data_IF_942005409292
#
_entry.id   IF_942005409292
#
_cell.length_a   1.000
_cell.length_b   1.000
_cell.length_c   1.000
_cell.angle_alpha   90.00
_cell.angle_beta   90.00
_cell.angle_gamma   90.00
#
_symmetry.space_group_name_H-M   'P 1'
#
loop_
_entity.id
_entity.type
_entity.pdbx_description
1 polymer ?
#
# COMPACT_ATOMS: atom_id res chain seq x y z
N UNK A 1 -129.65 -36.93 -44.72
CA UNK A 1 -128.17 -37.23 -44.98
C UNK A 1 -127.35 -36.06 -44.76
N UNK A 2 -126.42 -36.85 -43.81
CA UNK A 2 -125.36 -35.63 -43.28
C UNK A 2 -124.32 -35.68 -43.54
N UNK A 3 -123.27 -35.52 -43.58
CA UNK A 3 -122.05 -35.71 -44.30
C UNK A 3 -121.35 -35.12 -43.04
N UNK A 4 -120.19 -36.34 -42.59
CA UNK A 4 -119.17 -35.59 -41.46
C UNK A 4 -118.45 -35.12 -41.77
N UNK A 5 -117.30 -33.72 -41.50
CA UNK A 5 -116.16 -33.17 -41.56
C UNK A 5 -115.42 -33.98 -41.19
N UNK A 6 -114.41 -34.40 -41.87
CA UNK A 6 -113.26 -34.98 -40.81
C UNK A 6 -111.87 -34.21 -40.82
N UNK A 7 -111.83 -33.62 -39.22
CA UNK A 7 -111.12 -32.92 -39.01
C UNK A 7 -109.65 -33.10 -38.75
N UNK A 8 -108.65 -32.74 -39.11
CA UNK A 8 -107.72 -33.37 -39.32
C UNK A 8 -106.53 -32.40 -38.74
N UNK A 9 -106.58 -32.43 -37.15
CA UNK A 9 -105.10 -31.99 -36.66
C UNK A 9 -104.15 -32.17 -37.16
N UNK A 10 -103.28 -31.35 -38.04
CA UNK A 10 -101.91 -31.00 -38.15
C UNK A 10 -101.03 -30.41 -37.05
N UNK A 11 -100.26 -31.35 -36.45
CA UNK A 11 -99.31 -30.47 -35.62
C UNK A 11 -98.79 -29.62 -36.07
N UNK A 12 -98.69 -28.14 -35.14
CA UNK A 12 -98.42 -27.14 -35.02
C UNK A 12 -96.36 -27.28 -34.93
N UNK A 13 -95.82 -27.57 -36.12
CA UNK A 13 -94.50 -27.61 -36.55
C UNK A 13 -93.69 -26.55 -35.73
N UNK A 14 -94.82 -25.20 -35.52
CA UNK A 14 -93.43 -24.22 -35.03
C UNK A 14 -93.92 -24.32 -33.50
N UNK A 15 -94.36 -24.69 -33.33
CA UNK A 15 -94.49 -24.72 -31.37
C UNK A 15 -93.38 -25.27 -31.07
N UNK A 16 -93.15 -26.60 -31.96
CA UNK A 16 -91.74 -27.60 -31.08
C UNK A 16 -90.15 -27.39 -31.62
N UNK A 17 -90.25 -26.57 -32.80
CA UNK A 17 -88.81 -25.35 -33.19
C UNK A 17 -88.84 -24.11 -31.96
N UNK A 18 -89.77 -23.67 -31.94
CA UNK A 18 -89.58 -22.27 -30.59
C UNK A 18 -89.15 -23.02 -29.22
N UNK A 19 -89.67 -24.50 -28.88
CA UNK A 19 -89.31 -24.65 -27.56
C UNK A 19 -87.52 -25.61 -27.52
N UNK A 20 -87.46 -25.58 -28.66
CA UNK A 20 -85.49 -26.07 -28.90
C UNK A 20 -85.20 -25.01 -28.92
N UNK A 21 -85.10 -23.94 -29.61
CA UNK A 21 -84.94 -22.28 -29.29
C UNK A 21 -84.98 -22.21 -28.13
N UNK A 22 -85.59 -21.77 -27.65
CA UNK A 22 -86.47 -21.58 -25.60
C UNK A 22 -85.05 -22.35 -24.94
N UNK A 23 -85.26 -23.73 -25.05
CA UNK A 23 -84.31 -24.22 -24.50
C UNK A 23 -82.61 -24.22 -24.81
N UNK A 24 -82.60 -24.07 -26.16
CA UNK A 24 -80.83 -23.78 -26.07
C UNK A 24 -80.43 -22.08 -25.73
N UNK A 25 -81.54 -21.09 -25.38
CA UNK A 25 -81.20 -20.09 -25.52
C UNK A 25 -80.73 -20.04 -23.81
N UNK A 26 -81.60 -20.79 -22.76
CA UNK A 26 -81.67 -20.84 -21.71
C UNK A 26 -80.95 -21.84 -21.23
N UNK A 27 -80.05 -22.65 -22.16
CA UNK A 27 -79.02 -23.45 -21.36
C UNK A 27 -78.20 -22.38 -21.88
N UNK A 28 -77.67 -21.75 -23.00
CA UNK A 28 -76.51 -21.02 -23.13
C UNK A 28 -76.30 -20.13 -21.80
N UNK A 29 -77.83 -19.55 -21.42
CA UNK A 29 -78.54 -18.66 -20.46
C UNK A 29 -77.49 -18.73 -19.06
N UNK A 30 -78.07 -20.23 -18.86
CA UNK A 30 -77.59 -21.04 -17.64
C UNK A 30 -75.80 -21.53 -17.71
N UNK A 31 -75.52 -21.60 -18.90
CA UNK A 31 -74.21 -21.74 -18.36
C UNK A 31 -73.08 -20.47 -18.70
N UNK A 32 -73.39 -19.25 -19.44
CA UNK A 32 -73.06 -17.77 -18.92
C UNK A 32 -73.27 -17.41 -17.77
N UNK A 33 -74.30 -17.50 -17.09
CA UNK A 33 -74.52 -17.48 -15.53
C UNK A 33 -73.72 -17.87 -14.99
N UNK A 34 -72.67 -19.29 -14.97
CA UNK A 34 -72.11 -19.98 -14.38
C UNK A 34 -70.75 -19.62 -14.37
N UNK A 35 -70.50 -19.06 -15.59
CA UNK A 35 -69.05 -18.56 -16.15
C UNK A 35 -68.87 -17.05 -15.68
N UNK A 36 -70.23 -16.54 -15.29
CA UNK A 36 -70.14 -15.09 -15.37
C UNK A 36 -68.80 -14.67 -14.09
N UNK A 37 -69.09 -15.62 -12.44
CA UNK A 37 -68.00 -14.89 -11.68
C UNK A 37 -66.58 -15.30 -11.99
N UNK A 38 -66.59 -16.52 -12.91
CA UNK A 38 -65.20 -16.38 -13.66
C UNK A 38 -64.72 -15.49 -13.92
N UNK A 39 -65.01 -15.68 -15.27
CA UNK A 39 -65.22 -14.56 -16.50
C UNK A 39 -64.82 -12.86 -15.28
N UNK A 40 -65.31 -12.52 -14.75
CA UNK A 40 -65.28 -11.60 -13.55
C UNK A 40 -64.26 -11.74 -13.02
N UNK A 41 -63.46 -12.76 -12.68
CA UNK A 41 -62.36 -13.20 -11.54
C UNK A 41 -61.19 -12.58 -12.29
N UNK A 42 -61.43 -13.53 -13.77
CA UNK A 42 -59.91 -12.88 -14.59
C UNK A 42 -59.94 -12.07 -15.38
N UNK A 43 -61.15 -11.22 -15.57
CA UNK A 43 -61.24 -9.60 -16.05
C UNK A 43 -60.14 -9.16 -14.67
N UNK A 44 -60.98 -9.26 -13.43
CA UNK A 44 -60.41 -8.29 -12.34
C UNK A 44 -58.62 -9.00 -12.63
N UNK A 45 -58.11 -9.91 -12.59
CA UNK A 45 -56.90 -10.68 -12.19
C UNK A 45 -55.87 -9.71 -13.74
N UNK A 46 -56.75 -9.68 -14.83
CA UNK A 46 -55.96 -9.23 -16.02
C UNK A 46 -56.23 -7.78 -15.57
N UNK A 47 -57.12 -6.79 -15.38
CA UNK A 47 -57.16 -5.78 -14.61
C UNK A 47 -56.05 -5.36 -14.44
N UNK A 48 -55.40 -5.91 -13.07
CA UNK A 48 -54.86 -5.76 -11.93
C UNK A 48 -53.49 -5.89 -12.56
N UNK A 49 -53.14 -6.84 -13.58
CA UNK A 49 -52.31 -7.46 -14.28
C UNK A 49 -51.38 -6.27 -14.95
N UNK A 50 -52.47 -5.37 -16.05
CA UNK A 50 -52.52 -4.27 -16.81
C UNK A 50 -52.21 -2.82 -16.12
N UNK A 51 -52.62 -2.80 -14.96
CA UNK A 51 -52.83 -1.70 -14.35
C UNK A 51 -51.05 -2.08 -13.66
N UNK A 52 -51.00 -3.16 -12.86
CA UNK A 52 -49.65 -3.07 -12.68
C UNK A 52 -48.27 -2.90 -13.55
N UNK A 53 -48.80 -3.64 -15.34
CA UNK A 53 -47.80 -3.32 -16.68
C UNK A 53 -47.19 -1.79 -16.65
N UNK A 54 -48.52 -0.75 -17.18
CA UNK A 54 -48.85 0.00 -17.43
C UNK A 54 -47.62 1.54 -15.99
N UNK A 55 -47.95 0.73 -14.99
CA UNK A 55 -47.22 1.35 -14.00
C UNK A 55 -45.81 1.17 -13.70
N UNK A 56 -45.43 -0.09 -14.05
CA UNK A 56 -44.01 -0.47 -14.73
C UNK A 56 -43.32 0.14 -15.59
N UNK A 57 -44.48 0.44 -16.53
CA UNK A 57 -43.88 1.35 -18.08
C UNK A 57 -43.75 2.77 -17.78
N UNK A 58 -44.05 3.41 -16.64
CA UNK A 58 -44.43 4.89 -16.14
C UNK A 58 -42.98 5.10 -16.02
N UNK A 59 -42.68 6.51 -16.18
CA UNK A 59 -41.32 6.59 -15.50
C UNK A 59 -41.20 7.04 -14.07
N UNK A 60 -42.66 7.08 -13.28
CA UNK A 60 -42.62 7.08 -11.88
C UNK A 60 -41.64 5.86 -11.21
N UNK A 61 -41.71 4.78 -11.79
CA UNK A 61 -40.68 3.62 -11.39
C UNK A 61 -39.81 3.40 -11.70
N UNK A 62 -38.91 4.51 -12.30
CA UNK A 62 -37.18 4.49 -12.72
C UNK A 62 -37.15 5.09 -11.22
N UNK A 63 -35.46 4.55 -11.17
CA UNK A 63 -34.75 5.32 -10.61
C UNK A 63 -34.31 6.59 -11.09
N UNK A 64 -34.61 7.81 -9.82
CA UNK A 64 -33.98 9.32 -10.00
C UNK A 64 -33.14 9.58 -9.79
N UNK A 65 -32.39 9.37 -9.11
CA UNK A 65 -31.01 9.81 -8.75
C UNK A 65 -30.00 8.20 -7.75
N UNK A 66 -29.17 8.41 -8.67
CA UNK A 66 -28.10 7.37 -7.90
C UNK A 66 -26.79 8.09 -7.29
N UNK A 67 -26.86 8.17 -6.01
CA UNK A 67 -25.62 8.80 -5.15
C UNK A 67 -24.44 8.01 -4.89
N UNK A 68 -23.67 8.29 -5.25
CA UNK A 68 -22.34 7.40 -4.80
C UNK A 68 -21.56 8.52 -3.99
N UNK A 69 -20.94 7.76 -2.74
CA UNK A 69 -20.40 7.66 -1.47
C UNK A 69 -18.93 7.21 -1.39
N UNK A 70 -18.04 7.27 -0.76
CA UNK A 70 -17.19 6.81 -0.33
C UNK A 70 -15.77 6.63 -1.57
N UNK A 71 -16.32 7.13 -3.18
CA UNK A 71 -15.72 7.11 -4.38
C UNK A 71 -14.16 8.19 -4.09
N UNK A 72 -13.09 7.88 -3.44
CA UNK A 72 -11.89 9.08 -3.21
C UNK A 72 -10.93 8.98 -4.63
N UNK A 73 -10.52 7.86 -4.96
CA UNK A 73 -9.73 7.17 -6.07
C UNK A 73 -10.39 6.71 -7.22
N UNK A 74 -11.31 6.60 -7.57
CA UNK A 74 -12.37 6.06 -8.87
C UNK A 74 -13.74 7.12 -9.11
N UNK A 75 -13.47 7.20 -10.16
CA UNK A 75 -14.56 8.37 -10.66
C UNK A 75 -15.73 8.04 -9.93
N UNK A 76 -16.89 9.15 -9.37
CA UNK A 76 -18.36 8.28 -9.39
C UNK A 76 -18.98 7.82 -10.59
N UNK A 77 -18.78 8.13 -11.71
CA UNK A 77 -19.29 7.98 -12.92
C UNK A 77 -19.24 6.29 -13.25
N UNK A 78 -17.84 6.07 -13.08
CA UNK A 78 -17.38 4.81 -13.06
C UNK A 78 -17.97 3.78 -12.16
N UNK A 79 -18.03 4.11 -10.59
CA UNK A 79 -18.89 3.16 -9.75
C UNK A 79 -20.11 3.18 -10.15
N UNK A 80 -21.13 4.23 -10.60
CA UNK A 80 -22.30 4.11 -11.21
C UNK A 80 -22.63 3.59 -12.40
N UNK A 81 -21.40 3.21 -13.15
CA UNK A 81 -21.56 2.29 -14.63
C UNK A 81 -21.58 1.12 -14.08
N UNK A 82 -20.39 0.87 -13.08
CA UNK A 82 -20.47 -0.16 -12.66
C UNK A 82 -21.77 -1.02 -12.25
N UNK A 83 -22.06 -0.38 -11.43
CA UNK A 83 -23.23 -0.94 -10.30
C UNK A 83 -24.29 -1.78 -11.23
N UNK A 84 -24.22 -0.93 -12.64
CA UNK A 84 -25.38 -1.45 -14.05
C UNK A 84 -26.55 -1.19 -13.53
N UNK A 85 -26.79 0.25 -12.51
CA UNK A 85 -27.94 0.77 -12.42
C UNK A 85 -27.91 1.63 -12.92
N UNK A 86 -29.06 2.68 -13.55
CA UNK A 86 -29.38 3.47 -14.45
C UNK A 86 -30.68 4.36 -14.00
N UNK A 87 -30.86 5.36 -14.47
CA UNK A 87 -31.98 5.87 -14.93
C UNK A 87 -33.44 5.16 -15.09
N UNK A 88 -32.76 4.64 -16.38
CA UNK A 88 -33.55 3.36 -17.14
C UNK A 88 -34.12 2.12 -15.83
N UNK A 89 -33.52 2.10 -15.39
CA UNK A 89 -33.28 0.73 -14.47
C UNK A 89 -34.95 0.79 -13.65
N UNK A 90 -35.82 -0.32 -13.49
CA UNK A 90 -37.14 -0.04 -12.79
C UNK A 90 -36.91 0.07 -11.06
N UNK A 91 -37.03 1.02 -10.31
CA UNK A 91 -36.32 1.43 -8.80
C UNK A 91 -36.27 -0.14 -7.98
N UNK A 92 -37.90 -0.89 -8.15
CA UNK A 92 -38.29 -2.03 -7.36
C UNK A 92 -37.53 -3.42 -8.09
N UNK A 93 -36.77 -3.08 -9.11
CA UNK A 93 -36.49 -4.24 -9.57
C UNK A 93 -34.81 -4.35 -9.20
N UNK A 94 -34.21 -3.31 -8.35
CA UNK A 94 -32.88 -3.48 -8.46
C UNK A 94 -32.59 -3.83 -7.42
N UNK A 95 -32.02 -4.92 -7.26
CA UNK A 95 -31.36 -5.95 -6.12
C UNK A 95 -30.39 -5.49 -5.78
N UNK A 96 -30.56 -5.22 -4.37
CA UNK A 96 -28.96 -4.30 -3.38
C UNK A 96 -27.67 -5.00 -3.71
N UNK A 97 -27.98 -6.76 -2.94
CA UNK A 97 -27.53 -8.19 -3.37
C UNK A 97 -25.86 -8.04 -4.50
N UNK A 98 -26.87 -7.58 -5.37
CA UNK A 98 -26.75 -8.22 -6.53
C UNK A 98 -25.54 -6.97 -7.12
N UNK A 99 -26.08 -5.52 -6.85
CA UNK A 99 -25.37 -4.67 -7.06
C UNK A 99 -24.03 -4.56 -6.28
N UNK A 100 -23.98 -4.41 -4.83
CA UNK A 100 -23.04 -4.58 -4.14
C UNK A 100 -22.09 -6.63 -4.72
N UNK A 101 -22.48 -6.96 -4.41
CA UNK A 101 -21.52 -7.91 -5.33
C UNK A 101 -21.15 -7.50 -6.63
N UNK A 102 -21.71 -6.90 -7.46
CA UNK A 102 -20.97 -6.53 -8.60
C UNK A 102 -19.69 -5.21 -8.58
N UNK A 103 -19.88 -4.39 -7.23
CA UNK A 103 -19.16 -3.57 -7.40
C UNK A 103 -17.83 -4.38 -6.27
N UNK A 104 -18.19 -4.93 -5.98
CA UNK A 104 -17.18 -5.73 -4.98
C UNK A 104 -16.24 -6.68 -5.93
N UNK A 105 -16.66 -6.90 -7.00
CA UNK A 105 -16.03 -7.73 -8.47
C UNK A 105 -14.63 -6.87 -8.74
N UNK A 106 -14.68 -5.36 -8.12
CA UNK A 106 -13.73 -4.53 -8.74
C UNK A 106 -12.69 -4.66 -7.59
N UNK A 107 -11.29 -5.11 -8.21
CA UNK A 107 -10.39 -5.04 -6.92
C UNK A 107 -10.17 -3.92 -6.10
N UNK A 108 -10.44 -2.34 -6.77
CA UNK A 108 -10.19 -1.36 -5.74
C UNK A 108 -11.24 -0.83 -4.92
N UNK A 109 -12.23 -1.69 -5.08
CA UNK A 109 -13.18 -1.61 -3.63
C UNK A 109 -13.17 -2.88 -3.03
N UNK A 110 -13.21 -2.69 -1.72
CA UNK A 110 -12.81 -3.05 -0.47
C UNK A 110 -14.40 -4.23 -0.22
N UNK A 111 -15.22 -2.68 0.13
CA UNK A 111 -16.60 -3.08 0.61
C UNK A 111 -17.55 -2.35 -0.13
N UNK A 112 -18.75 -2.64 -0.64
CA UNK A 112 -19.75 -1.80 -0.97
C UNK A 112 -20.96 -2.16 -0.50
N UNK A 113 -21.76 -1.22 0.34
CA UNK A 113 -23.09 -1.11 0.38
C UNK A 113 -24.39 0.06 -0.34
N UNK A 114 -25.00 -1.36 -0.63
CA UNK A 114 -26.63 -0.32 -1.66
C UNK A 114 -27.76 -0.20 -0.75
N UNK A 115 -28.43 0.73 -0.78
CA UNK A 115 -29.60 0.86 -0.53
C UNK A 115 -30.63 1.64 -0.96
N UNK A 116 -31.99 1.21 -0.77
CA UNK A 116 -32.58 1.89 -1.64
C UNK A 116 -33.59 2.67 -0.76
N UNK A 117 -33.83 4.83 -1.62
CA UNK A 117 -34.37 5.28 -0.72
C UNK A 117 -35.73 5.89 -1.14
N UNK A 118 -36.31 6.62 -0.51
CA UNK A 118 -37.38 7.25 -0.57
C UNK A 118 -37.25 8.16 -1.81
N UNK A 119 -38.13 8.78 -2.88
CA UNK A 119 -37.93 9.16 -4.14
C UNK A 119 -37.01 8.45 -5.13
N UNK A 120 -37.44 7.00 -4.84
CA UNK A 120 -36.39 6.52 -6.00
C UNK A 120 -35.10 6.59 -6.31
N UNK A 121 -34.57 7.03 -5.22
CA UNK A 121 -33.22 7.21 -4.70
C UNK A 121 -32.30 6.06 -4.61
N UNK A 122 -31.24 5.55 -5.40
CA UNK A 122 -30.27 4.30 -5.20
C UNK A 122 -29.14 4.61 -4.28
N UNK A 123 -28.67 4.62 -3.20
CA UNK A 123 -27.66 5.11 -2.02
C UNK A 123 -26.44 4.21 -2.63
N UNK A 124 -25.34 4.39 -3.20
CA UNK A 124 -23.84 3.54 -3.34
C UNK A 124 -23.34 3.73 -2.05
N UNK A 125 -22.75 3.48 -1.25
CA UNK A 125 -21.98 3.56 -0.11
C UNK A 125 -20.91 2.79 -0.68
N UNK A 126 -19.37 3.21 -1.20
CA UNK A 126 -18.09 2.03 -1.20
C UNK A 126 -17.43 2.80 -0.44
N UNK A 127 -16.36 1.44 -0.03
CA UNK A 127 -14.75 1.55 0.83
C UNK A 127 -13.83 0.87 -0.22
N UNK A 128 -13.12 2.48 -0.79
CA UNK A 128 -11.65 1.81 -1.59
C UNK A 128 -10.81 1.37 -0.99
N UNK A 129 -9.95 0.43 -1.24
CA UNK A 129 -8.74 -0.34 -1.03
C UNK A 129 -7.50 1.15 -1.12
N UNK A 130 -6.46 1.21 0.09
CA UNK A 130 -5.83 2.39 -0.17
C UNK A 130 -4.51 1.72 -1.13
N UNK A 131 -4.38 2.16 -2.23
CA UNK A 131 -3.65 2.70 -3.05
C UNK A 131 -1.84 3.38 -2.55
N UNK A 132 -0.77 2.52 -2.10
CA UNK A 132 0.47 2.95 -1.91
C UNK A 132 1.54 3.01 -2.78
N UNK A 133 1.38 2.59 -3.95
CA UNK A 133 1.88 2.98 -5.26
C UNK A 133 1.75 2.09 -6.39
N UNK A 134 2.54 2.41 -7.02
CA UNK A 134 1.99 1.25 -8.52
C UNK A 134 3.72 1.10 -8.36
N UNK A 135 4.06 -0.61 -9.27
CA UNK A 135 4.84 -1.31 -10.46
C UNK A 135 4.90 -1.47 -11.79
N UNK A 136 5.63 -2.05 -12.21
CA UNK A 136 5.99 -2.73 -13.50
C UNK A 136 5.70 -4.47 -12.92
N UNK A 137 5.43 -4.62 -13.09
CA UNK A 137 5.25 -6.68 -13.32
C UNK A 137 5.67 -7.29 -14.95
N UNK A 138 6.67 -7.75 -15.48
CA UNK A 138 7.52 -7.56 -16.61
C UNK A 138 7.14 -6.10 -17.32
N UNK A 139 5.90 -6.31 -18.07
CA UNK A 139 5.80 -4.87 -19.05
C UNK A 139 4.11 -4.32 -18.47
N UNK A 140 3.63 -5.12 -17.52
CA UNK A 140 2.30 -4.79 -16.87
C UNK A 140 2.26 -3.37 -16.01
N UNK A 141 1.66 -2.46 -15.76
CA UNK A 141 1.43 -1.62 -14.69
C UNK A 141 0.72 -2.66 -13.68
N UNK A 142 1.16 -2.32 -12.65
CA UNK A 142 0.53 -3.12 -11.43
C UNK A 142 -0.21 -2.00 -10.30
N UNK A 143 -1.20 -2.00 -10.21
CA UNK A 143 -1.62 -0.53 -8.43
C UNK A 143 -1.00 -2.12 -7.48
N UNK A 144 -0.74 -1.54 -5.93
CA UNK A 144 -0.02 -1.96 -5.18
C UNK A 144 -1.17 -0.93 -4.11
N UNK A 145 -1.63 -2.15 -2.87
CA UNK A 145 -2.52 -1.31 -2.03
C UNK A 145 -1.66 -1.97 -0.69
N UNK A 146 -2.48 -1.02 0.66
CA UNK A 146 -1.93 -1.24 1.75
C UNK A 146 -1.92 -2.46 2.69
N UNK A 147 -3.16 -3.70 1.59
CA UNK A 147 -3.07 -4.65 2.30
C UNK A 147 -2.14 -5.45 1.78
N UNK A 148 -1.19 -5.39 0.83
CA UNK A 148 -0.28 -6.13 0.14
C UNK A 148 -1.18 -6.56 -1.71
N UNK A 149 -1.83 -6.39 -1.46
CA UNK A 149 -3.18 -7.22 -2.34
C UNK A 149 -2.41 -6.10 -4.09
N UNK A 150 -2.46 -6.73 -4.99
CA UNK A 150 -2.24 -5.97 -6.62
C UNK A 150 -3.44 -6.39 -7.36
N UNK A 151 -3.53 -5.51 -8.15
CA UNK A 151 -4.62 -5.27 -9.70
C UNK A 151 -3.58 -4.81 -11.30
N UNK A 152 -4.04 -5.06 -11.96
CA UNK A 152 -3.91 -4.93 -13.37
C UNK A 152 -4.64 -2.99 -13.11
N UNK A 153 -3.32 -2.26 -13.70
CA UNK A 153 -3.74 -0.72 -13.72
C UNK A 153 -4.67 -0.78 -15.46
N UNK A 154 -5.98 -0.01 -14.76
CA UNK A 154 -6.88 0.00 -15.99
C UNK A 154 -7.32 1.34 -16.19
N UNK A 155 -7.52 2.08 -17.22
CA UNK A 155 -7.91 3.22 -17.98
C UNK A 155 -8.51 4.08 -16.73
N UNK A 156 -9.42 3.06 -16.09
CA UNK A 156 -10.67 3.87 -14.90
C UNK A 156 -9.56 3.92 -13.72
N UNK A 157 -8.67 3.82 -13.38
CA UNK A 157 -7.75 3.93 -12.51
C UNK A 157 -6.40 4.97 -12.46
N UNK A 158 -6.68 5.43 -14.01
CA UNK A 158 -5.35 6.53 -14.15
C UNK A 158 -5.07 7.57 -13.25
N UNK A 159 -6.42 8.09 -12.95
CA UNK A 159 -6.12 8.93 -11.79
C UNK A 159 -5.36 8.78 -10.25
N UNK A 160 -5.28 7.34 -10.16
CA UNK A 160 -4.55 6.93 -8.75
C UNK A 160 -3.19 7.47 -9.56
N UNK A 161 -2.43 6.70 -10.47
CA UNK A 161 -1.13 7.45 -10.40
C UNK A 161 -0.82 8.43 -10.23
N UNK A 162 -1.44 9.52 -10.28
CA UNK A 162 -1.12 11.36 -9.77
C UNK A 162 -1.11 11.13 -8.48
N UNK A 163 -1.41 10.43 -7.41
CA UNK A 163 -1.62 10.26 -6.11
C UNK A 163 -0.63 9.04 -5.36
N UNK A 164 0.16 8.07 -6.05
CA UNK A 164 0.36 7.27 -5.45
C UNK A 164 2.01 7.25 -6.16
N UNK A 165 3.15 6.95 -5.63
CA UNK A 165 4.90 6.38 -5.87
C UNK A 165 4.69 5.69 -7.18
N UNK A 166 5.89 5.91 -7.74
CA UNK A 166 6.42 4.65 -8.32
C UNK A 166 6.97 3.54 -7.70
N UNK A 167 6.97 2.33 -7.48
CA UNK A 167 7.88 1.44 -6.30
C UNK A 167 8.82 0.36 -7.34
N UNK A 168 9.48 0.87 -6.86
CA UNK A 168 10.80 -0.23 -7.73
C UNK A 168 12.03 -0.82 -6.75
N UNK A 169 12.33 -2.02 -7.51
CA UNK A 169 13.42 -3.04 -6.46
C UNK A 169 13.24 -3.90 -5.85
N UNK A 170 12.59 -4.10 -5.02
CA UNK A 170 11.71 -4.80 -3.85
C UNK A 170 11.59 -5.76 -4.13
N UNK A 171 11.75 -7.31 -3.81
CA UNK A 171 11.23 -8.13 -3.92
C UNK A 171 9.96 -8.60 -3.57
N UNK A 172 8.81 -9.80 -3.89
CA UNK A 172 7.83 -9.56 -3.45
C UNK A 172 7.49 -10.28 -2.28
N UNK A 173 8.64 -10.93 -1.61
CA UNK A 173 8.69 -10.51 0.26
C UNK A 173 8.96 -9.11 0.56
N UNK A 174 9.96 -8.58 0.44
CA UNK A 174 10.15 -7.07 0.82
C UNK A 174 8.67 -6.13 0.64
N UNK A 175 8.03 -6.38 -0.50
CA UNK A 175 7.04 -5.35 -1.11
C UNK A 175 5.93 -6.02 0.16
N UNK A 176 5.87 -7.07 0.09
CA UNK A 176 3.97 -7.44 0.41
C UNK A 176 4.40 -7.52 2.17
N UNK A 177 5.63 -7.88 2.59
CA UNK A 177 5.45 -7.52 4.28
C UNK A 177 6.05 -6.43 5.23
N UNK A 178 7.48 -5.83 4.31
CA UNK A 178 8.16 -4.90 4.91
C UNK A 178 7.23 -3.79 4.70
N UNK A 179 7.31 -3.46 3.34
CA UNK A 179 7.29 -1.84 2.79
C UNK A 179 5.50 -1.49 2.78
N UNK A 180 4.82 -2.63 2.85
CA UNK A 180 3.62 -2.54 3.35
C UNK A 180 3.01 -2.00 4.37
N UNK A 181 3.87 -2.71 5.43
CA UNK A 181 3.98 -2.22 7.05
C UNK A 181 4.52 -0.95 7.54
N UNK A 182 5.80 -0.51 6.51
CA UNK A 182 5.92 0.94 7.13
C UNK A 182 5.22 1.66 6.34
N UNK A 183 4.51 1.48 4.93
CA UNK A 183 3.39 2.58 4.33
C UNK A 183 2.34 2.68 4.97
N UNK A 184 1.66 2.05 6.04
CA UNK A 184 0.75 1.55 7.11
C UNK A 184 0.73 2.87 7.68
N UNK A 185 1.99 3.14 8.08
CA UNK A 185 2.43 4.65 9.18
C UNK A 185 2.53 5.48 8.48
N UNK A 186 2.71 6.01 7.47
CA UNK A 186 2.71 6.50 6.68
C UNK A 186 1.13 7.73 5.90
N UNK A 187 1.06 9.45 6.34
CA UNK A 187 0.20 9.82 6.33
C UNK A 187 -0.68 9.20 4.75
N UNK A 188 -1.54 9.78 4.55
CA UNK A 188 -2.20 9.90 3.29
C UNK A 188 -1.46 10.81 2.72
N UNK A 189 -1.05 11.90 2.95
CA UNK A 189 -0.58 13.49 2.20
C UNK A 189 1.18 12.96 1.75
N UNK A 190 1.51 12.36 2.80
CA UNK A 190 2.98 11.63 2.83
C UNK A 190 3.16 11.08 1.30
N UNK A 191 2.06 10.55 0.80
CA UNK A 191 2.14 8.72 0.18
C UNK A 191 2.03 9.89 -0.70
N UNK A 192 1.07 10.58 -1.30
CA UNK A 192 0.97 11.72 -2.47
C UNK A 192 1.70 12.45 -2.88
N UNK A 193 2.69 12.76 -1.76
CA UNK A 193 3.87 13.91 -2.20
C UNK A 193 4.88 13.11 -2.20
N UNK A 194 5.16 11.52 -2.51
CA UNK A 194 6.04 11.08 -3.16
C UNK A 194 6.22 10.75 -4.57
N UNK A 195 7.13 10.96 -5.18
CA UNK A 195 7.13 10.47 -6.79
C UNK A 195 7.72 8.90 -6.92
N UNK A 196 8.87 8.55 -6.36
CA UNK A 196 9.91 7.68 -6.50
C UNK A 196 9.60 6.27 -4.90
N UNK A 197 9.81 4.92 -5.27
CA UNK A 197 10.56 4.74 -3.64
C UNK A 197 11.25 3.62 -4.65
N UNK A 198 12.43 3.74 -4.30
CA UNK A 198 12.77 2.30 -4.65
C UNK A 198 13.99 1.59 -3.31
N UNK A 199 14.14 0.47 -3.76
CA UNK A 199 15.07 -0.42 -3.05
C UNK A 199 16.28 0.27 -3.27
N UNK A 200 17.20 1.07 -2.13
CA UNK A 200 18.19 1.09 -1.91
C UNK A 200 19.58 0.24 -1.46
N UNK A 201 20.66 0.07 -2.03
CA UNK A 201 21.62 -1.14 -1.64
C UNK A 201 22.79 -0.51 -1.20
N UNK A 202 22.61 0.00 0.34
CA UNK A 202 23.75 0.48 1.44
C UNK A 202 25.17 -0.50 1.41
N UNK A 203 25.31 -1.59 0.70
CA UNK A 203 26.39 -2.88 0.86
C UNK A 203 26.40 -3.52 1.87
N UNK A 204 25.62 -3.39 3.07
CA UNK A 204 25.62 -3.82 4.51
C UNK A 204 24.06 -4.10 4.85
N UNK A 205 23.30 -3.36 4.43
CA UNK A 205 21.78 -3.94 4.65
C UNK A 205 20.66 -3.72 2.52
N UNK A 206 20.27 -4.57 2.79
CA UNK A 206 19.02 -4.35 1.45
C UNK A 206 17.76 -4.01 2.03
N UNK A 207 17.08 -3.41 3.14
CA UNK A 207 16.61 -2.95 3.96
C UNK A 207 16.64 -1.86 3.40
N UNK A 208 17.49 -1.22 3.47
CA UNK A 208 17.65 0.69 3.02
C UNK A 208 16.41 0.45 1.57
N UNK A 209 16.18 1.70 1.66
CA UNK A 209 14.73 3.10 0.93
C UNK A 209 15.34 4.22 0.51
N UNK A 210 15.22 4.15 -0.37
CA UNK A 210 15.47 5.88 -1.14
C UNK A 210 13.82 6.11 -1.47
N UNK A 211 13.68 7.43 -0.89
CA UNK A 211 12.52 7.88 -2.05
C UNK A 211 12.78 9.11 -2.37
N UNK A 212 12.13 9.84 -3.79
CA UNK A 212 12.48 10.83 -4.36
C UNK A 212 11.10 11.13 -4.04
N UNK A 213 11.01 12.61 -3.62
CA UNK A 213 10.02 13.20 -3.42
C UNK A 213 9.76 14.23 -4.54
N UNK A 214 8.19 14.78 -4.92
CA UNK A 214 7.95 15.44 -5.96
C UNK A 214 8.29 16.64 -5.75
N UNK A 215 8.63 16.91 -5.03
CA UNK A 215 9.61 18.66 -4.55
C UNK A 215 10.95 18.43 -4.79
N UNK A 216 11.42 16.77 -5.45
CA UNK A 216 12.57 16.70 -5.90
C UNK A 216 13.73 16.82 -4.83
N UNK A 217 13.38 16.65 -3.49
CA UNK A 217 14.35 16.12 -2.71
C UNK A 217 14.25 14.56 -2.46
N UNK A 218 15.35 14.40 -2.06
CA UNK A 218 15.60 12.58 -1.33
C UNK A 218 15.81 12.16 -0.23
N UNK A 219 15.12 11.20 0.47
CA UNK A 219 15.41 10.78 1.24
C UNK A 219 15.35 9.30 1.80
N UNK A 220 16.43 9.31 2.90
CA UNK A 220 17.14 7.33 2.94
C UNK A 220 15.90 6.99 3.80
N UNK A 221 15.87 6.20 4.62
CA UNK A 221 15.21 5.29 5.32
C UNK A 221 15.28 3.85 5.32
N UNK A 222 15.03 3.17 6.41
CA UNK A 222 14.67 1.82 6.51
C UNK A 222 13.06 1.58 6.99
N UNK A 223 12.62 0.07 6.98
CA UNK A 223 11.32 0.34 6.71
C UNK A 223 10.74 0.37 8.67
N UNK A 224 11.50 0.73 9.07
CA UNK A 224 11.27 1.38 10.58
C UNK A 224 11.47 2.49 10.44
N UNK A 225 11.86 2.81 10.13
CA UNK A 225 12.54 4.75 10.16
C UNK A 225 11.91 5.57 9.16
N UNK A 226 11.22 5.02 8.17
CA UNK A 226 10.08 5.81 7.27
C UNK A 226 9.24 6.38 7.74
N UNK A 227 8.44 6.07 8.32
CA UNK A 227 7.62 7.07 9.36
C UNK A 227 7.96 8.44 9.41
N UNK A 228 9.02 8.28 9.66
CA UNK A 228 9.88 9.97 9.86
C UNK A 228 9.56 10.78 8.65
N UNK A 229 9.70 10.45 7.45
CA UNK A 229 9.12 10.85 6.65
C UNK A 229 7.17 11.81 6.80
N UNK A 230 6.49 11.58 7.50
CA UNK A 230 5.35 12.46 7.74
C UNK A 230 5.99 13.76 8.40
N UNK A 231 6.98 13.95 8.64
CA UNK A 231 7.59 15.36 9.28
C UNK A 231 8.82 16.03 7.96
N UNK A 232 8.58 14.98 6.51
CA UNK A 232 9.47 15.80 5.62
C UNK A 232 8.98 16.73 5.22
N UNK A 233 8.02 17.47 4.72
CA UNK A 233 7.91 18.49 4.37
C UNK A 233 8.28 20.56 5.79
N UNK A 234 8.10 19.52 6.70
CA UNK A 234 8.52 20.49 7.84
C UNK A 234 10.00 20.30 7.79
N UNK A 235 10.83 19.35 7.70
CA UNK A 235 11.86 19.01 7.91
C UNK A 235 12.69 20.22 6.51
N UNK A 236 12.31 19.40 5.10
CA UNK A 236 12.99 20.19 3.73
C UNK A 236 12.77 21.71 4.12
N UNK A 237 11.69 22.36 4.57
CA UNK A 237 11.89 23.81 4.33
C UNK A 237 12.84 24.62 5.17
N UNK A 238 12.99 23.50 6.59
CA UNK A 238 13.95 24.31 7.24
C UNK A 238 15.65 23.83 6.74
N UNK A 239 15.60 22.92 6.01
CA UNK A 239 17.14 22.83 5.56
C UNK A 239 17.79 23.77 5.10
N UNK A 240 19.41 23.96 5.72
CA UNK A 240 20.13 24.71 5.14
C UNK A 240 20.23 25.01 3.51
N UNK A 241 20.78 23.55 3.16
CA UNK A 241 20.82 23.55 1.42
C UNK A 241 19.80 21.80 1.25
N UNK A 242 18.89 22.64 0.31
CA UNK A 242 17.46 21.22 -0.46
C UNK A 242 18.49 20.59 -1.68
N UNK A 243 19.81 21.13 -1.55
CA UNK A 243 20.46 20.29 -2.81
C UNK A 243 20.72 18.86 -2.02
N UNK A 244 20.84 18.60 -0.74
CA UNK A 244 21.53 18.00 0.22
C UNK A 244 20.16 16.55 0.38
N UNK A 245 20.60 15.69 0.83
CA UNK A 245 19.40 14.45 0.97
C UNK A 245 19.35 14.22 3.24
N UNK A 246 18.22 13.76 3.01
CA UNK A 246 17.93 13.80 4.29
C UNK A 246 18.12 12.23 4.82
N UNK A 247 18.65 11.56 5.61
CA UNK A 247 18.77 10.14 6.18
C UNK A 247 17.77 10.64 7.69
N UNK A 248 17.19 8.72 7.69
CA UNK A 248 16.55 9.04 8.93
C UNK A 248 16.42 7.16 9.29
N UNK A 249 18.39 6.84 9.07
CA UNK A 249 18.99 5.56 9.95
C UNK A 249 19.11 5.54 11.25
N UNK A 250 19.31 6.76 12.02
CA UNK A 250 19.87 7.15 13.07
C UNK A 250 18.96 7.49 14.46
N UNK A 251 18.81 7.34 15.34
CA UNK A 251 18.17 7.63 16.16
C UNK A 251 18.90 8.89 17.42
N UNK A 252 18.36 9.59 17.96
CA UNK A 252 18.84 10.48 18.84
C UNK A 252 18.99 9.80 20.42
N UNK A 253 19.60 10.70 20.92
CA UNK A 253 19.98 9.67 22.29
C UNK A 253 18.95 9.55 23.23
N UNK A 254 17.58 9.59 23.03
CA UNK A 254 16.46 9.37 23.68
C UNK A 254 15.79 7.85 23.11
N UNK A 255 16.25 7.72 21.35
CA UNK A 255 15.78 6.80 21.36
C UNK A 255 15.20 7.22 19.99
N UNK A 256 14.91 8.25 19.82
CA UNK A 256 13.92 8.66 18.54
C UNK A 256 14.68 8.40 17.59
N UNK A 257 13.56 8.65 16.07
CA UNK A 257 14.09 8.37 14.88
C UNK A 257 14.20 9.93 14.33
N UNK A 258 15.00 10.17 13.86
CA UNK A 258 15.77 11.37 13.64
C UNK A 258 16.24 11.06 12.08
N UNK A 259 16.29 12.60 11.21
CA UNK A 259 16.38 13.26 10.07
C UNK A 259 17.02 13.76 9.88
N UNK A 260 18.61 13.80 9.28
CA UNK A 260 19.92 14.12 9.28
C UNK A 260 20.46 14.65 7.76
N UNK A 261 20.24 15.92 7.78
CA UNK A 261 20.98 16.35 6.24
C UNK A 261 21.96 15.95 5.78
N UNK A 262 22.64 15.44 4.69
CA UNK A 262 23.82 14.96 4.01
C UNK A 262 24.16 15.34 2.91
N UNK A 263 25.49 15.15 2.49
CA UNK A 263 25.39 14.94 1.16
C UNK A 263 24.79 13.64 0.63
N UNK A 264 24.26 13.89 -0.92
CA UNK A 264 23.47 12.93 -1.63
C UNK A 264 24.23 12.03 -2.15
N UNK A 265 24.12 10.55 -2.20
CA UNK A 265 24.94 9.55 -2.91
C UNK A 265 25.89 9.46 -3.69
N UNK A 266 25.10 10.45 -4.90
CA UNK A 266 25.89 11.12 -5.81
C UNK A 266 26.78 11.93 -5.40
N UNK A 267 26.83 12.82 -4.91
CA UNK A 267 27.77 14.05 -4.49
C UNK A 267 29.05 13.40 -3.65
N UNK A 268 28.48 12.28 -3.39
CA UNK A 268 29.55 11.98 -2.45
C UNK A 268 30.55 10.90 -4.03
N UNK A 269 31.55 11.78 -3.65
CA UNK A 269 32.62 10.78 -4.77
C UNK A 269 32.93 8.97 -3.82
N UNK A 270 31.93 8.97 -4.18
CA UNK A 270 32.31 6.93 -3.68
C UNK A 270 33.27 6.98 -4.70
N UNK A 271 34.31 6.65 -4.15
CA UNK A 271 35.65 5.69 -4.66
C UNK A 271 34.94 4.56 -4.31
N UNK A 272 35.15 3.70 -5.33
CA UNK A 272 34.55 2.31 -4.65
C UNK A 272 35.32 1.73 -3.42
N UNK A 273 34.00 0.90 -2.21
CA UNK A 273 34.79 0.53 -1.21
C UNK A 273 36.28 -0.57 -1.62
N UNK A 274 37.24 0.42 -1.95
CA UNK A 274 38.12 -0.40 -1.28
C UNK A 274 38.86 -1.05 -0.32
N UNK A 275 39.11 -2.52 0.00
CA UNK A 275 39.85 -2.59 1.14
C UNK A 275 41.11 -2.71 1.06
N UNK A 276 42.05 -2.04 2.33
CA UNK A 276 43.04 -2.13 2.41
C UNK A 276 44.03 -3.65 2.20
N UNK A 277 44.85 -3.84 1.17
CA UNK A 277 45.53 -5.13 0.99
C UNK A 277 47.72 -4.89 1.96
N UNK A 278 47.45 -6.01 2.22
CA UNK A 278 48.90 -5.95 2.14
C UNK A 278 50.37 -6.10 0.68
N UNK A 279 51.38 -5.96 0.71
CA UNK A 279 52.26 -6.07 -0.39
C UNK A 279 51.83 -7.29 -1.01
N UNK A 280 51.41 -8.45 -0.80
CA UNK A 280 51.10 -9.92 -1.13
C UNK A 280 49.53 -9.82 -1.54
N UNK A 281 48.85 -8.73 -1.53
CA UNK A 281 47.39 -8.64 -1.74
C UNK A 281 46.39 -9.50 -0.92
N UNK A 282 46.82 -9.53 0.50
CA UNK A 282 45.64 -9.89 1.17
C UNK A 282 45.28 -8.79 2.16
N UNK A 283 43.75 -8.96 2.33
CA UNK A 283 43.32 -7.97 3.02
C UNK A 283 43.57 -7.95 4.19
N UNK A 284 44.12 -6.52 4.54
CA UNK A 284 44.24 -5.58 6.37
C UNK A 284 42.79 -6.16 6.96
N UNK A 285 42.65 -6.60 8.15
CA UNK A 285 41.77 -6.11 8.80
C UNK A 285 41.96 -5.82 10.05
N UNK A 286 40.77 -4.51 10.35
CA UNK A 286 41.12 -3.74 11.62
C UNK A 286 41.21 -4.29 13.14
N UNK A 287 40.84 -3.59 13.97
CA UNK A 287 41.45 -3.91 15.12
C UNK A 287 40.32 -5.04 16.10
N UNK A 288 38.95 -4.65 15.11
CA UNK A 288 37.71 -5.55 15.34
C UNK A 288 37.60 -6.73 14.47
N UNK A 289 38.31 -7.10 13.71
CA UNK A 289 37.96 -7.95 12.71
C UNK A 289 37.57 -8.14 11.36
N UNK A 290 37.19 -6.86 11.23
CA UNK A 290 37.05 -6.46 9.85
C UNK A 290 37.57 -5.95 9.09
N UNK A 291 37.52 -6.32 7.62
CA UNK A 291 38.75 -5.97 6.40
C UNK A 291 38.32 -4.18 6.60
N UNK A 292 39.41 -3.77 6.36
CA UNK A 292 39.77 -2.54 6.62
C UNK A 292 39.24 -1.67 5.35
N UNK A 293 38.05 -0.79 5.45
CA UNK A 293 38.08 0.17 4.18
C UNK A 293 38.92 1.01 4.45
N UNK A 294 39.54 1.44 3.14
CA UNK A 294 39.97 2.55 2.44
C UNK A 294 38.91 3.98 2.82
N UNK A 295 37.93 4.49 3.90
CA UNK A 295 37.02 5.15 3.88
C UNK A 295 38.11 6.86 3.93
N UNK A 296 38.20 7.11 2.90
CA UNK A 296 38.55 8.69 2.36
C UNK A 296 37.63 9.46 1.74
N UNK A 297 37.43 10.38 2.79
CA UNK A 297 36.53 11.79 2.58
C UNK A 297 36.98 12.75 2.12
N UNK A 298 37.54 13.32 1.00
CA UNK A 298 38.87 14.41 0.52
C UNK A 298 37.31 15.77 0.73
N UNK A 299 37.55 16.49 1.13
CA UNK A 299 36.58 17.81 1.58
C UNK A 299 37.59 18.78 0.23
N UNK A 300 36.58 19.31 -0.16
CA UNK A 300 36.39 20.16 -1.17
C UNK A 300 38.15 21.19 -0.85
N UNK A 301 38.44 21.35 0.64
CA UNK A 301 39.79 22.06 0.79
C UNK A 301 41.07 21.14 0.83
N UNK A 302 40.94 20.02 0.22
CA UNK A 302 41.56 19.05 0.15
C UNK A 302 42.23 17.91 1.05
N UNK A 303 41.55 18.37 2.30
CA UNK A 303 42.09 17.43 3.63
C UNK A 303 41.41 16.55 3.49
N UNK A 304 42.09 15.13 4.25
CA UNK A 304 41.38 13.67 4.45
C UNK A 304 40.70 14.22 5.87
N UNK A 305 38.89 13.25 5.74
CA UNK A 305 38.13 13.11 6.95
C UNK A 305 38.05 11.70 7.44
N UNK A 306 38.11 11.54 8.13
CA UNK A 306 37.27 9.88 9.13
C UNK A 306 35.94 9.51 9.13
N UNK A 307 35.99 8.78 9.06
CA UNK A 307 34.43 8.11 8.85
C UNK A 307 33.40 9.13 9.65
N UNK A 308 33.71 9.33 10.41
CA UNK A 308 33.11 10.12 11.38
C UNK A 308 32.94 11.90 11.06
N UNK A 309 33.37 12.14 9.95
CA UNK A 309 33.76 13.59 9.62
C UNK A 309 35.05 14.62 10.25
N UNK A 310 35.65 14.05 10.85
CA UNK A 310 36.68 14.50 11.74
C UNK A 310 37.62 14.70 10.89
N UNK A 311 38.47 16.11 10.80
CA UNK A 311 39.93 16.07 9.93
C UNK A 311 40.97 15.64 10.44
N UNK A 312 42.02 14.86 9.47
CA UNK A 312 42.79 13.83 9.78
C UNK A 312 43.94 14.76 9.85
N UNK A 313 44.66 14.49 10.95
CA UNK A 313 45.73 15.60 10.95
C UNK A 313 46.74 14.99 11.10
N UNK A 314 47.78 15.32 9.76
CA UNK A 314 49.15 14.71 10.03
C UNK A 314 49.76 15.27 10.74
N UNK A 315 50.33 14.05 11.72
CA UNK A 315 51.47 14.47 12.71
C UNK A 315 52.46 15.51 12.17
N UNK A 316 53.11 16.44 12.79
CA UNK A 316 54.19 17.06 12.77
C UNK A 316 55.52 17.05 13.63
N UNK A 317 56.21 16.50 13.25
CA UNK A 317 57.50 16.13 13.71
C UNK A 317 58.38 17.66 14.70
N UNK A 318 59.37 17.48 15.75
CA UNK A 318 59.93 17.87 16.24
C UNK A 318 59.93 19.48 15.60
N UNK A 319 60.50 19.29 14.45
CA UNK A 319 60.59 20.27 13.65
C UNK A 319 59.85 21.18 13.00
N UNK A 320 58.27 20.80 13.04
CA UNK A 320 57.37 21.23 12.55
C UNK A 320 57.24 20.93 11.10
N UNK A 321 58.30 19.95 10.72
CA UNK A 321 57.19 19.70 9.08
C UNK A 321 56.70 17.94 9.42
N UNK A 322 55.49 18.18 8.48
CA UNK A 322 54.69 16.82 8.36
C UNK A 322 55.83 15.80 8.33
N UNK A 323 55.25 14.88 9.23
CA UNK A 323 55.81 13.30 9.51
C UNK A 323 55.91 12.76 7.93
N UNK A 324 56.83 12.51 7.29
CA UNK A 324 56.90 11.73 6.12
C UNK A 324 57.07 10.33 6.46
N UNK A 325 55.58 9.51 6.83
CA UNK A 325 55.20 7.95 6.16
C UNK A 325 54.50 7.83 5.45
N UNK A 326 54.92 7.14 4.70
CA UNK A 326 54.31 7.04 3.27
C UNK A 326 53.72 6.24 3.15
N UNK A 327 53.18 5.40 4.67
CA UNK A 327 52.31 4.52 4.87
C UNK A 327 50.97 5.28 5.93
N UNK A 328 51.15 6.17 6.42
CA UNK A 328 50.56 7.10 6.96
C UNK A 328 49.20 6.73 7.40
N UNK A 329 48.67 6.53 6.35
CA UNK A 329 46.75 6.25 6.22
C UNK A 329 46.88 4.45 6.47
N UNK A 330 47.65 4.10 6.66
CA UNK A 330 47.65 2.48 6.87
C UNK A 330 48.02 2.38 8.44
N UNK A 331 48.91 3.38 9.00
CA UNK A 331 49.18 2.92 10.42
C UNK A 331 48.25 3.73 11.23
N UNK A 332 47.32 4.91 10.65
CA UNK A 332 46.22 5.83 11.60
C UNK A 332 45.30 4.63 11.48
N UNK A 333 44.34 4.13 10.42
CA UNK A 333 43.48 3.68 10.56
C UNK A 333 43.78 1.96 11.51
N UNK A 334 44.80 1.14 11.36
CA UNK A 334 45.51 0.51 12.14
C UNK A 334 45.81 1.28 13.90
N UNK A 335 45.36 2.14 13.98
CA UNK A 335 45.75 2.66 15.49
C UNK A 335 46.94 2.68 16.26
N UNK A 336 48.25 2.56 14.83
CA UNK A 336 49.44 2.84 15.78
C UNK A 336 49.85 4.58 15.63
N UNK A 337 48.70 5.68 15.28
CA UNK A 337 49.17 7.05 15.64
C UNK A 337 48.50 6.97 17.06
N UNK A 338 48.94 7.22 18.36
CA UNK A 338 48.79 7.58 19.14
C UNK A 338 48.90 9.34 19.95
N UNK A 339 47.86 10.03 20.15
CA UNK A 339 48.12 11.26 20.49
C UNK A 339 49.25 12.39 19.62
N UNK A 340 48.88 11.67 18.13
CA UNK A 340 49.84 12.61 16.67
C UNK A 340 51.15 11.81 17.03
N UNK A 341 51.83 11.04 17.91
CA UNK A 341 52.90 10.74 17.21
C UNK A 341 52.79 8.38 16.86
N UNK A 342 53.68 8.10 15.51
CA UNK A 342 53.55 6.54 15.33
C UNK A 342 54.06 5.93 16.46
N UNK A 343 53.80 4.98 16.66
CA UNK A 343 53.92 4.12 17.67
C UNK A 343 53.44 2.55 17.11
N UNK A 344 54.46 2.11 15.94
CA UNK A 344 54.72 1.33 15.29
C UNK A 344 55.40 -0.10 16.48
N UNK A 345 54.10 -1.22 16.47
CA UNK A 345 54.81 -2.63 17.74
C UNK A 345 55.85 -2.59 16.62
N UNK A 346 56.56 -3.41 17.16
CA UNK A 346 58.14 -3.72 17.14
C UNK A 346 57.75 -5.03 16.63
N UNK A 347 57.92 -5.49 15.01
CA UNK A 347 57.73 -7.29 14.87
C UNK A 347 58.02 -8.22 15.79
N UNK A 348 59.30 -7.99 16.65
CA UNK A 348 59.93 -9.06 17.35
C UNK A 348 59.48 -8.90 18.83
N UNK A 349 57.89 -8.80 19.11
CA UNK A 349 57.61 -8.54 20.47
C UNK A 349 56.98 -10.04 20.62
N UNK A 350 56.40 -10.19 19.64
CA UNK A 350 55.37 -11.77 19.71
C UNK A 350 56.18 -13.08 19.79
N UNK A 351 57.74 -13.09 20.51
CA UNK A 351 57.59 -14.13 20.80
C UNK A 351 58.68 -14.72 22.19
N UNK A 352 58.03 -14.21 23.38
CA UNK A 352 58.47 -14.96 24.29
C UNK A 352 57.56 -14.32 25.64
N UNK A 353 56.45 -15.48 25.69
CA UNK A 353 55.28 -15.67 26.58
C UNK A 353 56.44 -17.39 27.03
N UNK A 354 57.49 -17.31 27.40
CA UNK A 354 58.00 -18.56 28.14
C UNK A 354 57.78 -18.59 29.59
N UNK A 355 56.60 -19.68 29.85
CA UNK A 355 56.14 -20.15 31.36
C UNK A 355 57.79 -20.26 32.09
N UNK A 356 58.09 -19.53 33.07
CA UNK A 356 59.09 -20.21 34.09
C UNK A 356 58.10 -20.01 35.74
N UNK A 357 57.16 -21.42 35.96
CA UNK A 357 56.75 -21.74 37.41
C UNK A 357 58.51 -21.65 37.73
N UNK A 358 58.52 -21.05 39.12
CA UNK A 358 59.35 -21.70 40.41
C UNK A 358 59.26 -21.08 41.42
N UNK A 359 58.16 -22.16 42.31
CA UNK A 359 58.52 -22.33 43.92
C UNK A 359 59.67 -21.21 44.38
N UNK A 360 59.23 -21.01 45.98
CA UNK A 360 60.14 -20.98 47.00
C UNK A 360 60.07 -19.69 47.60
N UNK A 361 59.14 -20.17 48.93
CA UNK A 361 59.27 -20.07 50.45
C UNK A 361 59.50 -18.61 50.98
N UNK A 362 58.27 -18.73 51.41
CA UNK A 362 58.35 -18.86 53.66
C UNK A 362 59.28 -17.20 53.80
N UNK A 363 58.37 -16.34 54.60
CA UNK A 363 58.51 -15.88 56.28
C UNK A 363 57.67 -14.60 56.64
N UNK A 364 56.96 -15.06 57.11
CA UNK A 364 56.45 -14.53 58.87
C UNK A 364 57.03 -12.70 59.00
N UNK A 365 55.89 -12.53 59.59
CA UNK A 365 56.09 -11.76 60.15
C UNK A 365 54.54 -10.61 60.59
N UNK A 366 53.41 -10.88 61.39
CA UNK A 366 53.26 -10.67 62.88
C UNK A 366 52.71 -8.59 62.24
N UNK A 367 51.29 -8.39 62.38
CA UNK A 367 51.13 -8.23 63.95
C UNK A 367 50.03 -6.82 63.73
N UNK A 368 49.04 -6.94 64.17
CA UNK A 368 48.27 -6.05 65.05
C UNK A 368 46.95 -4.89 64.54
N UNK A 369 45.96 -5.55 64.44
CA UNK A 369 44.73 -4.58 65.24
C UNK A 369 44.56 -3.08 64.62
N UNK A 370 42.95 -3.87 64.51
CA UNK A 370 42.08 -2.36 65.33
C UNK A 370 40.69 -2.04 64.28
N UNK A 371 40.38 -2.48 64.62
CA UNK A 371 38.41 -2.12 65.37
C UNK A 371 37.93 -1.11 64.60
N UNK A 372 36.94 -1.12 64.25
CA UNK A 372 35.58 -0.44 64.54
C UNK A 372 34.82 0.56 63.71
N UNK A 373 33.55 -0.24 63.19
CA UNK A 373 32.62 0.23 63.08
C UNK A 373 32.26 1.92 62.48
N UNK A 374 31.10 1.78 61.66
CA UNK A 374 30.50 2.90 60.99
C UNK A 374 29.54 2.52 60.30
#
# INVERSE_FOLDING_TARGET
>A
MVDPKKNTMQPDETSVDSLFQERAVNRDNEEFAKAKPILFRAALVLALFLLGLLYFLNPVSRVEVIAVRGADFLSRDYVSTLSGVTEKSIYYFVIPKQVESRLMSDPVIETASVKLETNNLVSITITEKEPIGYRYNEDKPMLVFSDGSTCELKSEYMSILSRVPYISGFTEEQQNHLLTQAFQKLDRSTIESMAEVNQYDLGYTDEAIEVLMRTGGYFFADYYSLSTLNSYEEIYQNMKDQSRCLYAYEADSDGNQVAVERACPWNETVTEREYWTDSDGNYIYDKWGDKAVKHYYQSSDGYYLDASGNKIVIPIDENGNDVEDPDFLDHYLAGYYDSGTLVIPDENSTSSEESTDSSGTSSDSADSSGDTNG
#
